data_IF_121255468421
#
_entry.id   IF_121255468421
#
_cell.length_a   1.000
_cell.length_b   1.000
_cell.length_c   1.000
_cell.angle_alpha   90.00
_cell.angle_beta   90.00
_cell.angle_gamma   90.00
#
_symmetry.space_group_name_H-M   'P 1'
#
loop_
_entity.id
_entity.type
_entity.pdbx_description
1 polymer ?
#
# COMPACT_ATOMS: atom_id res chain seq x y z
N UNK A 1 14.49 16.48 9.08
CA UNK A 1 14.41 16.16 7.53
C UNK A 1 16.12 15.27 7.30
N UNK A 2 16.49 13.94 6.90
CA UNK A 2 17.12 13.71 6.38
C UNK A 2 17.45 14.05 4.71
N UNK A 3 18.74 13.49 4.62
CA UNK A 3 19.39 13.93 3.30
C UNK A 3 20.36 12.60 3.18
N UNK A 4 20.06 12.11 2.35
CA UNK A 4 21.62 10.73 1.69
C UNK A 4 21.76 11.58 0.04
N UNK A 5 23.05 11.70 0.39
CA UNK A 5 24.28 12.02 -0.52
C UNK A 5 24.74 10.91 -1.05
N UNK A 6 24.93 10.20 -2.15
CA UNK A 6 26.05 9.38 -2.80
C UNK A 6 25.72 9.48 -4.39
N UNK A 7 26.85 8.26 -5.05
CA UNK A 7 26.99 8.09 -6.37
C UNK A 7 25.98 7.27 -6.20
N UNK A 8 24.92 7.46 -7.63
CA UNK A 8 24.26 6.37 -8.27
C UNK A 8 24.84 5.38 -8.50
N UNK A 9 23.76 4.36 -9.09
CA UNK A 9 24.22 2.93 -10.29
C UNK A 9 25.05 3.77 -11.45
N UNK A 10 25.97 2.75 -11.72
CA UNK A 10 27.36 3.42 -13.24
C UNK A 10 28.23 1.77 -12.95
N UNK A 11 28.83 1.95 -14.01
CA UNK A 11 30.11 0.92 -14.26
C UNK A 11 30.96 1.39 -13.10
N UNK A 12 31.62 2.63 -12.88
CA UNK A 12 32.49 3.19 -12.18
C UNK A 12 31.93 2.89 -10.26
N UNK A 13 30.96 3.62 -10.46
CA UNK A 13 30.73 3.19 -9.08
C UNK A 13 30.48 1.97 -8.17
N UNK A 14 29.46 1.40 -9.21
CA UNK A 14 29.62 -0.20 -9.24
C UNK A 14 30.70 -1.15 -8.91
N UNK A 15 32.07 -0.93 -9.65
CA UNK A 15 33.23 -1.53 -9.74
C UNK A 15 33.93 -1.08 -8.45
N UNK A 16 34.02 0.42 -8.44
CA UNK A 16 34.44 0.98 -6.85
C UNK A 16 33.83 0.10 -5.76
N UNK A 17 32.94 -0.10 -5.54
CA UNK A 17 31.63 -0.66 -4.33
C UNK A 17 32.66 -2.18 -4.18
N UNK A 18 32.37 -3.10 -5.37
CA UNK A 18 33.00 -4.25 -5.42
C UNK A 18 34.55 -4.75 -4.87
N UNK A 19 35.32 -3.55 -5.67
CA UNK A 19 37.01 -3.59 -5.28
C UNK A 19 37.30 -3.03 -3.53
N UNK A 20 36.16 -2.64 -3.59
CA UNK A 20 36.58 -2.13 -1.71
C UNK A 20 36.01 -3.68 -0.58
N UNK A 21 34.93 -3.88 -1.55
CA UNK A 21 34.46 -4.84 -0.41
C UNK A 21 35.56 -6.24 -0.41
N UNK A 22 35.99 -6.13 -1.77
CA UNK A 22 36.99 -7.50 -2.02
C UNK A 22 38.27 -6.87 -1.11
N UNK A 23 39.08 -5.85 -1.00
CA UNK A 23 39.85 -5.31 -0.50
C UNK A 23 39.68 -5.91 1.17
N UNK A 24 38.44 -4.84 1.58
CA UNK A 24 38.26 -5.21 2.96
C UNK A 24 37.86 -6.65 3.52
N UNK A 25 37.24 -8.04 2.29
CA UNK A 25 37.47 -9.15 2.71
C UNK A 25 38.85 -9.67 3.27
N UNK A 26 39.70 -9.21 1.74
CA UNK A 26 41.29 -9.37 2.22
C UNK A 26 41.70 -9.47 3.63
N UNK A 27 41.57 -8.16 4.06
CA UNK A 27 42.48 -7.65 4.87
C UNK A 27 41.80 -8.43 6.39
N UNK A 28 40.35 -8.36 6.19
CA UNK A 28 39.77 -9.39 7.47
C UNK A 28 40.36 -10.75 7.26
N UNK A 29 40.39 -11.18 6.16
CA UNK A 29 41.46 -12.43 6.29
C UNK A 29 42.63 -12.93 6.53
N UNK A 30 43.53 -11.54 6.23
CA UNK A 30 45.08 -11.77 6.52
C UNK A 30 44.94 -11.44 8.11
N UNK A 31 44.30 -10.65 8.58
CA UNK A 31 44.20 -10.34 10.42
C UNK A 31 43.70 -11.29 11.03
N UNK A 32 43.03 -12.22 10.50
CA UNK A 32 42.79 -13.43 11.15
C UNK A 32 41.30 -13.99 11.51
N UNK A 33 40.58 -12.48 11.34
CA UNK A 33 39.89 -12.45 12.07
C UNK A 33 38.46 -13.17 11.13
N UNK A 34 38.12 -13.93 10.70
CA UNK A 34 37.27 -15.34 9.83
C UNK A 34 36.21 -14.84 10.57
N UNK A 35 35.61 -14.70 11.79
CA UNK A 35 34.61 -14.45 12.26
C UNK A 35 34.01 -13.55 11.96
N UNK A 36 34.46 -12.11 11.32
CA UNK A 36 33.55 -10.97 10.84
C UNK A 36 32.80 -11.04 9.65
N UNK A 37 33.59 -12.24 8.64
CA UNK A 37 33.05 -12.75 7.56
C UNK A 37 31.79 -13.97 7.57
N UNK A 38 31.46 -13.84 8.99
CA UNK A 38 30.17 -14.62 9.50
C UNK A 38 29.15 -13.60 9.13
N UNK A 39 28.20 -14.12 8.81
CA UNK A 39 26.67 -13.17 8.93
C UNK A 39 26.71 -13.49 10.13
N UNK A 40 26.70 -11.90 10.72
CA UNK A 40 26.54 -11.75 11.66
C UNK A 40 25.48 -13.02 12.39
N UNK A 41 25.56 -13.83 12.91
CA UNK A 41 24.57 -14.77 13.78
C UNK A 41 23.87 -14.05 15.25
N UNK A 42 23.41 -13.28 15.13
CA UNK A 42 22.83 -12.52 16.03
C UNK A 42 21.94 -13.74 16.45
N UNK A 43 22.93 -14.29 18.07
CA UNK A 43 22.56 -15.31 18.64
C UNK A 43 21.73 -14.86 20.02
N UNK A 44 20.95 -13.54 19.36
CA UNK A 44 19.93 -13.33 20.45
C UNK A 44 18.56 -13.56 19.72
N UNK A 45 17.99 -14.42 20.52
CA UNK A 45 16.47 -14.74 20.18
C UNK A 45 15.61 -13.35 19.37
N UNK A 46 15.68 -13.29 18.17
CA UNK A 46 15.67 -12.02 17.58
C UNK A 46 13.85 -12.75 17.77
N UNK A 47 12.95 -12.28 18.34
CA UNK A 47 11.61 -12.54 18.64
C UNK A 47 11.00 -12.41 16.94
N UNK A 48 11.29 -13.65 16.19
CA UNK A 48 10.67 -13.39 15.42
C UNK A 48 9.01 -12.60 14.95
N UNK A 49 9.25 -11.77 14.72
CA UNK A 49 8.18 -10.59 14.30
C UNK A 49 7.26 -11.22 13.20
N UNK A 50 6.36 -12.20 13.65
CA UNK A 50 5.49 -12.27 12.44
C UNK A 50 5.24 -11.23 11.78
N UNK A 51 5.06 -11.69 10.42
CA UNK A 51 4.56 -10.62 9.27
C UNK A 51 3.05 -10.58 9.87
N UNK A 52 2.49 -9.18 9.87
CA UNK A 52 1.19 -8.65 9.91
C UNK A 52 0.27 -9.16 8.52
N UNK A 53 -0.90 -9.70 7.98
CA UNK A 53 -1.45 -9.63 6.76
C UNK A 53 -2.09 -8.82 6.79
N UNK A 54 -2.06 -8.35 5.51
CA UNK A 54 -3.20 -7.33 4.38
C UNK A 54 -4.10 -6.66 5.12
N UNK A 55 -4.92 -7.75 5.27
CA UNK A 55 -5.92 -7.78 6.00
C UNK A 55 -6.50 -6.85 7.08
N UNK A 56 -4.84 -7.01 8.01
CA UNK A 56 -5.60 -6.83 9.70
C UNK A 56 -4.47 -5.41 9.47
N UNK A 57 -4.29 -4.68 7.95
CA UNK A 57 -3.29 -3.33 8.39
C UNK A 57 -4.77 -1.89 8.73
N UNK A 58 -4.54 -0.97 8.87
CA UNK A 58 -5.18 -0.24 9.33
C UNK A 58 -4.41 0.78 8.59
N UNK A 59 -5.20 2.10 7.68
CA UNK A 59 -5.37 2.89 6.82
C UNK A 59 -6.45 3.40 6.22
N UNK A 60 -6.70 4.63 5.58
CA UNK A 60 -7.19 5.52 4.73
C UNK A 60 -7.30 4.97 3.76
N UNK A 61 -8.45 5.63 2.44
CA UNK A 61 -8.56 4.51 1.66
C UNK A 61 -9.27 5.94 0.37
N UNK A 62 -8.83 5.63 -0.98
CA UNK A 62 -9.73 6.58 -1.62
C UNK A 62 -9.88 4.78 -2.59
N UNK A 63 -11.24 5.21 -3.14
CA UNK A 63 -12.08 4.59 -3.77
C UNK A 63 -12.51 5.30 -5.10
N UNK A 64 -12.29 4.35 -6.00
CA UNK A 64 -13.33 5.19 -7.34
C UNK A 64 -13.79 3.86 -7.80
N UNK A 65 -15.31 4.36 -7.88
CA UNK A 65 -16.51 2.92 -7.91
C UNK A 65 -16.89 3.73 -9.71
N UNK A 66 -16.86 2.99 -10.50
CA UNK A 66 -18.32 3.14 -11.54
C UNK A 66 -19.04 2.63 -10.94
N UNK A 67 -19.97 3.80 -11.72
CA UNK A 67 -21.65 2.81 -11.04
C UNK A 67 -22.40 3.74 -12.30
N UNK A 68 -23.62 2.93 -12.17
CA UNK A 68 -25.08 3.65 -12.96
C UNK A 68 -24.97 5.14 -12.32
N UNK A 69 -25.75 6.06 -13.26
CA UNK A 69 -26.07 7.19 -12.53
C UNK A 69 -27.85 7.28 -12.40
N UNK A 70 -27.71 6.42 -11.14
CA UNK A 70 -29.72 6.37 -10.88
C UNK A 70 -29.23 6.55 -9.40
N UNK A 71 -31.02 7.34 -9.10
CA UNK A 71 -31.36 7.68 -7.87
C UNK A 71 -30.95 6.13 -6.62
N UNK A 72 -30.58 6.60 -5.50
CA UNK A 72 -30.26 5.09 -4.23
C UNK A 72 -28.93 4.67 -4.57
N UNK A 73 -28.13 4.36 -5.90
CA UNK A 73 -26.98 3.75 -6.04
C UNK A 73 -25.96 4.38 -4.90
N UNK A 74 -25.77 5.84 -4.50
CA UNK A 74 -25.11 5.93 -3.45
C UNK A 74 -25.76 5.41 -2.12
N UNK A 75 -26.99 5.51 -1.96
CA UNK A 75 -27.16 5.04 -0.41
C UNK A 75 -26.81 3.43 -0.69
N UNK A 76 -26.76 2.80 -1.35
CA UNK A 76 -26.56 1.43 -1.51
C UNK A 76 -24.66 1.39 -1.15
N UNK A 77 -24.23 1.83 -1.59
CA UNK A 77 -22.67 2.23 -1.43
C UNK A 77 -22.26 2.23 0.00
N UNK A 78 -23.23 3.78 0.26
CA UNK A 78 -22.76 3.96 2.21
C UNK A 78 -23.05 3.20 2.87
N UNK A 79 -24.34 2.14 2.33
CA UNK A 79 -24.80 1.03 3.58
C UNK A 79 -24.00 0.15 3.46
N UNK A 80 -23.25 -0.19 2.53
CA UNK A 80 -22.25 -1.31 2.60
C UNK A 80 -20.86 -0.65 3.31
N UNK A 81 -20.39 0.37 3.08
CA UNK A 81 -19.69 0.72 3.75
C UNK A 81 -20.09 0.60 5.59
N UNK A 82 -21.31 1.31 5.63
CA UNK A 82 -21.43 1.34 7.18
C UNK A 82 -21.56 0.03 7.77
N UNK A 83 -21.72 -1.03 6.55
CA UNK A 83 -22.14 -2.60 7.04
C UNK A 83 -20.77 -3.69 7.43
N UNK A 84 -19.45 -2.74 6.62
CA UNK A 84 -18.48 -2.96 6.99
C UNK A 84 -17.61 -2.31 8.56
N UNK A 85 -18.49 -1.53 9.11
CA UNK A 85 -17.84 -0.35 9.97
C UNK A 85 -17.04 0.79 9.36
N UNK A 86 -16.79 0.94 7.87
CA UNK A 86 -15.96 1.75 7.17
C UNK A 86 -16.69 3.37 7.76
N UNK A 87 -16.36 4.56 8.08
CA UNK A 87 -15.87 5.65 8.12
C UNK A 87 -16.00 6.61 7.20
N UNK A 88 -16.92 7.15 6.13
CA UNK A 88 -16.68 7.74 5.26
C UNK A 88 -16.41 9.41 5.51
N UNK A 89 -15.29 9.98 4.85
CA UNK A 89 -14.56 11.41 5.29
C UNK A 89 -15.23 12.30 3.94
N UNK A 90 -15.15 11.66 3.02
CA UNK A 90 -15.75 12.88 1.49
C UNK A 90 -16.39 11.85 1.00
N UNK A 91 -16.83 12.35 0.06
CA UNK A 91 -17.73 11.70 -1.14
C UNK A 91 -18.09 12.76 -2.14
N UNK A 92 -17.31 12.32 -3.42
CA UNK A 92 -17.44 13.11 -4.49
C UNK A 92 -18.64 12.11 -5.76
N UNK A 93 -19.84 12.89 -6.45
CA UNK A 93 -20.30 12.13 -7.50
C UNK A 93 -20.18 13.14 -8.24
N UNK A 94 -19.79 13.09 -9.78
CA UNK A 94 -19.13 13.83 -10.80
C UNK A 94 -21.09 14.12 -11.23
N UNK A 95 -21.29 14.66 -12.13
CA UNK A 95 -22.43 14.80 -13.17
C UNK A 95 -22.11 13.59 -14.19
N UNK A 96 -22.67 12.87 -14.70
CA UNK A 96 -22.45 12.12 -15.83
C UNK A 96 -22.05 13.28 -16.97
N UNK A 97 -21.30 12.40 -17.83
CA UNK A 97 -20.99 13.11 -19.11
C UNK A 97 -22.52 13.11 -20.03
N UNK A 98 -22.83 14.21 -20.31
CA UNK A 98 -23.93 14.84 -21.32
C UNK A 98 -24.15 13.54 -22.52
N UNK A 99 -25.05 12.50 -22.40
CA UNK A 99 -25.81 11.18 -23.00
C UNK A 99 -24.52 9.67 -22.52
N UNK A 100 -24.59 10.09 -21.72
CA UNK A 100 -23.78 9.00 -20.74
C UNK A 100 -24.30 8.56 -19.68
N UNK A 101 -25.17 7.25 -19.37
CA UNK A 101 -25.64 6.83 -18.33
C UNK A 101 -25.03 6.34 -17.24
N UNK A 102 -23.64 6.33 -17.24
CA UNK A 102 -23.00 6.26 -16.06
C UNK A 102 -22.07 7.15 -15.22
N UNK A 103 -21.62 6.90 -13.70
CA UNK A 103 -20.63 7.78 -13.51
C UNK A 103 -19.88 7.14 -12.55
N UNK A 104 -19.19 8.05 -11.78
CA UNK A 104 -18.29 7.96 -10.89
C UNK A 104 -18.26 7.95 -9.41
N UNK A 105 -18.02 6.60 -8.34
CA UNK A 105 -18.55 7.50 -6.56
C UNK A 105 -17.15 7.35 -6.48
N UNK A 106 -16.55 8.46 -5.96
CA UNK A 106 -15.52 8.97 -5.33
C UNK A 106 -15.44 9.16 -3.93
N UNK A 107 -15.20 8.03 -2.81
CA UNK A 107 -15.30 8.09 -1.55
C UNK A 107 -13.47 7.80 -0.90
N UNK A 108 -13.22 8.85 0.04
CA UNK A 108 -12.08 8.76 0.60
C UNK A 108 -13.09 8.23 2.27
N UNK A 109 -12.43 7.58 2.84
CA UNK A 109 -12.28 7.09 4.08
C UNK A 109 -11.95 7.22 5.24
N UNK A 110 -12.27 7.27 6.60
CA UNK A 110 -11.23 7.36 7.71
C UNK A 110 -10.42 6.12 7.42
N UNK A 111 -9.37 5.63 8.61
CA UNK A 111 -8.83 4.57 9.06
C UNK A 111 -9.80 3.45 8.91
N UNK A 112 -9.52 2.36 8.76
CA UNK A 112 -10.13 1.45 8.52
C UNK A 112 -9.25 -0.22 7.93
N UNK A 113 -9.66 -1.08 8.81
CA UNK A 113 -8.92 -2.41 8.47
C UNK A 113 -9.56 -2.87 6.75
N UNK A 114 -7.86 -2.82 6.30
CA UNK A 114 -7.98 -3.33 4.90
C UNK A 114 -8.54 -4.29 4.48
N UNK A 115 -9.03 -5.43 5.31
CA UNK A 115 -10.28 -6.58 5.53
C UNK A 115 -11.23 -6.27 5.12
N UNK A 116 -12.23 -5.21 6.11
CA UNK A 116 -12.70 -4.75 6.12
C UNK A 116 -13.66 -3.74 4.95
N UNK A 117 -12.47 -3.49 4.21
CA UNK A 117 -12.53 -2.32 2.74
C UNK A 117 -12.52 -3.47 1.44
N UNK A 118 -11.85 -4.27 1.60
CA UNK A 118 -11.82 -5.99 0.86
C UNK A 118 -13.30 -5.98 0.73
N UNK A 119 -14.07 -6.73 1.59
CA UNK A 119 -15.34 -7.25 1.48
C UNK A 119 -16.30 -6.04 1.42
N UNK A 120 -16.21 -4.83 1.46
CA UNK A 120 -16.93 -3.58 1.03
C UNK A 120 -16.98 -3.39 -0.19
N UNK A 121 -15.64 -3.69 -1.01
CA UNK A 121 -15.51 -3.17 -2.38
C UNK A 121 -16.38 -4.61 -2.96
N UNK A 122 -15.92 -5.68 -2.86
CA UNK A 122 -16.32 -7.86 -3.22
C UNK A 122 -18.11 -7.17 -3.21
N UNK A 123 -18.49 -6.59 -2.19
CA UNK A 123 -20.14 -6.47 -2.18
C UNK A 123 -20.41 -5.89 -2.95
N UNK A 124 -19.67 -3.94 -3.31
CA UNK A 124 -19.68 -3.18 -4.18
C UNK A 124 -20.40 -3.38 -5.82
N UNK A 125 -19.03 -4.41 -6.05
CA UNK A 125 -18.88 -5.13 -7.39
C UNK A 125 -19.88 -5.71 -7.74
N UNK A 126 -20.86 -6.52 -6.53
CA UNK A 126 -21.50 -7.68 -6.68
C UNK A 126 -22.59 -6.79 -6.88
N UNK A 127 -23.19 -5.57 -6.94
CA UNK A 127 -24.63 -4.52 -6.92
C UNK A 127 -24.28 -4.60 -8.49
N UNK A 128 -25.70 -5.13 -9.10
CA UNK A 128 -26.33 -4.30 -10.33
C UNK A 128 -26.12 -3.14 -10.91
N UNK A 129 -26.07 -1.99 -10.25
CA UNK A 129 -25.49 -1.18 -10.45
C UNK A 129 -24.10 -0.67 -10.72
N UNK A 130 -22.97 -1.47 -10.50
CA UNK A 130 -21.71 -1.43 -10.59
C UNK A 130 -21.43 -1.78 -11.88
N UNK A 131 -20.64 -0.81 -12.50
CA UNK A 131 -20.24 -0.59 -13.97
C UNK A 131 -18.69 -1.23 -14.56
N UNK A 132 -17.88 -1.86 -13.08
CA UNK A 132 -16.34 -2.07 -13.48
C UNK A 132 -15.91 -2.30 -11.92
N UNK A 133 -14.43 -2.58 -12.43
CA UNK A 133 -13.91 -2.90 -10.84
C UNK A 133 -13.35 -1.49 -9.81
N UNK A 134 -13.75 -1.62 -8.52
CA UNK A 134 -13.27 -0.95 -8.09
C UNK A 134 -11.53 -0.29 -8.03
N UNK A 135 -11.44 0.71 -8.06
CA UNK A 135 -9.69 1.26 -7.60
C UNK A 135 -10.08 1.51 -6.61
N UNK A 136 -9.24 0.93 -5.54
CA UNK A 136 -8.51 1.43 -4.27
C UNK A 136 -7.26 2.02 -4.27
N UNK A 137 -7.12 2.61 -3.70
CA UNK A 137 -5.63 3.47 -3.19
C UNK A 137 -5.10 3.70 -1.66
N UNK A 138 -4.27 3.50 -1.06
CA UNK A 138 -4.08 3.38 0.41
C UNK A 138 -3.62 4.88 0.66
N UNK A 139 -4.32 5.45 1.32
CA UNK A 139 -3.61 7.60 1.74
C UNK A 139 -3.33 6.89 2.98
N UNK A 140 -1.69 7.74 3.00
CA UNK A 140 -0.56 7.65 4.36
C UNK A 140 -0.71 9.21 4.38
N UNK A 141 -0.81 9.07 6.01
CA UNK A 141 -0.83 10.66 6.66
C UNK A 141 0.52 10.73 6.88
N UNK A 142 1.38 11.46 6.36
CA UNK A 142 2.71 11.92 6.93
C UNK A 142 2.45 13.09 7.79
N UNK A 143 3.13 12.24 9.19
CA UNK A 143 2.85 13.00 10.14
C UNK A 143 4.33 13.75 9.90
#
# INVERSE_FOLDING_TARGET
STLFYGRGAGAEPTASAVVADLVDIVRMTAAGDAQALKPAEHNQETTQLGWLPMSQTVSSYYLRIPVADEPGVLAQVARIFAEQSISIESVLQPEAVIGEKDTEIVAMTHSALEGSVTAAIEAIEALPSTRGKVVMIRKEELN
#
